data_IF_952032361786
#
_entry.id   IF_952032361786
#
_cell.length_a   1.000
_cell.length_b   1.000
_cell.length_c   1.000
_cell.angle_alpha   90.00
_cell.angle_beta   90.00
_cell.angle_gamma   90.00
#
_symmetry.space_group_name_H-M   'P 1'
#
loop_
_entity.id
_entity.type
_entity.pdbx_description
1 polymer ?
#
# COMPACT_ATOMS: atom_id res chain seq x y z
N UNK A 1 14.74 8.63 8.61
CA UNK A 1 14.54 6.97 8.60
C UNK A 1 13.20 6.76 8.86
N UNK A 2 12.04 6.59 8.28
CA UNK A 2 10.84 6.01 8.74
C UNK A 2 10.88 4.85 8.17
N UNK A 3 10.22 3.66 9.15
CA UNK A 3 9.98 2.40 9.30
C UNK A 3 8.22 1.88 9.07
N UNK A 4 7.96 1.85 7.79
CA UNK A 4 6.58 1.49 7.51
C UNK A 4 5.84 0.50 7.94
N UNK A 5 6.37 -0.45 8.26
CA UNK A 5 6.11 -2.18 8.85
C UNK A 5 7.44 -3.33 9.62
N UNK A 6 7.63 -3.62 10.39
CA UNK A 6 8.06 -4.77 10.75
C UNK A 6 7.33 -5.92 11.19
N UNK A 7 7.38 -7.78 11.19
CA UNK A 7 7.18 -8.58 11.77
C UNK A 7 7.77 -9.75 11.24
N UNK A 8 7.19 -10.84 11.69
CA UNK A 8 7.29 -11.83 11.11
C UNK A 8 6.30 -13.05 10.14
N UNK A 9 7.26 -13.07 9.06
CA UNK A 9 6.30 -13.90 8.10
C UNK A 9 6.94 -15.16 7.32
N UNK A 10 5.71 -16.29 7.22
CA UNK A 10 6.39 -17.34 6.54
C UNK A 10 6.28 -17.14 4.72
N UNK A 11 8.06 -17.74 4.46
CA UNK A 11 8.08 -17.59 2.93
C UNK A 11 8.03 -18.94 2.72
N UNK A 12 8.03 -19.04 0.98
CA UNK A 12 8.45 -20.50 0.86
C UNK A 12 10.75 -21.04 1.15
N UNK A 13 10.70 -21.56 1.43
CA UNK A 13 12.62 -21.90 1.39
C UNK A 13 12.83 -21.41 -0.07
N UNK A 14 12.65 -22.79 -1.32
CA UNK A 14 12.70 -22.18 -2.62
C UNK A 14 11.06 -22.27 -3.30
N UNK A 15 11.45 -21.78 -4.14
CA UNK A 15 10.09 -21.64 -5.23
C UNK A 15 9.52 -23.10 -5.32
N UNK A 16 9.88 -24.19 -5.63
CA UNK A 16 9.69 -26.05 -5.72
C UNK A 16 9.94 -26.70 -4.47
N UNK A 17 10.41 -25.88 -3.12
CA UNK A 17 10.00 -26.42 -2.04
C UNK A 17 8.51 -26.58 -1.39
N UNK A 18 7.87 -27.88 -0.68
CA UNK A 18 6.82 -27.44 -0.02
C UNK A 18 7.35 -27.40 1.79
N UNK A 19 8.70 -26.58 2.02
CA UNK A 19 8.43 -26.29 3.38
C UNK A 19 8.72 -24.26 3.42
N UNK A 20 8.42 -24.07 4.33
CA UNK A 20 8.61 -22.69 4.93
C UNK A 20 9.25 -22.43 5.84
N UNK A 21 10.07 -21.10 5.98
CA UNK A 21 10.66 -20.37 6.59
C UNK A 21 10.01 -19.41 7.29
N UNK A 22 9.80 -19.49 8.56
CA UNK A 22 9.56 -17.87 9.40
C UNK A 22 11.15 -16.95 9.31
N UNK A 23 10.58 -15.63 8.92
CA UNK A 23 11.97 -15.09 8.79
C UNK A 23 10.86 -13.25 9.02
N UNK A 24 12.34 -12.65 9.94
CA UNK A 24 11.82 -11.56 10.01
C UNK A 24 11.62 -9.88 8.98
N UNK A 25 10.91 -9.57 8.48
CA UNK A 25 10.28 -8.65 7.45
C UNK A 25 10.63 -7.24 7.99
N UNK A 26 11.23 -6.27 7.17
CA UNK A 26 10.96 -5.05 7.89
C UNK A 26 10.22 -4.34 6.07
N UNK A 27 9.03 -3.63 6.07
CA UNK A 27 9.51 -2.49 4.89
C UNK A 27 10.08 -1.26 5.39
N UNK A 28 11.15 -0.25 4.47
CA UNK A 28 11.61 0.70 4.66
C UNK A 28 11.76 1.35 3.52
N UNK A 29 11.65 2.27 3.40
CA UNK A 29 11.84 3.48 2.12
C UNK A 29 11.21 2.55 0.55
N UNK A 30 10.06 2.37 0.67
CA UNK A 30 9.80 1.40 -0.78
C UNK A 30 10.56 -0.32 -1.13
N UNK A 31 11.40 -0.54 0.19
CA UNK A 31 12.10 -1.20 -0.02
C UNK A 31 11.54 -3.23 1.54
N UNK A 32 10.92 -3.75 0.58
CA UNK A 32 10.61 -5.15 1.20
C UNK A 32 11.84 -6.29 1.97
N UNK A 33 12.32 -5.87 2.96
CA UNK A 33 13.62 -6.75 3.29
C UNK A 33 13.45 -7.65 4.45
N UNK A 34 13.87 -8.71 4.46
CA UNK A 34 13.77 -10.03 5.13
C UNK A 34 15.67 -10.27 5.68
N UNK A 35 15.20 -10.62 6.68
CA UNK A 35 16.61 -11.00 7.86
C UNK A 35 16.22 -12.47 8.76
N UNK A 36 17.03 -13.60 8.83
CA UNK A 36 16.91 -14.51 10.15
C UNK A 36 16.60 -14.15 11.33
N UNK A 37 16.31 -12.90 12.31
CA UNK A 37 15.78 -12.52 13.15
C UNK A 37 16.01 -11.01 13.26
N UNK A 38 14.51 -10.24 14.49
CA UNK A 38 14.87 -9.18 14.22
C UNK A 38 16.23 -8.37 14.67
N UNK A 39 16.93 -9.46 15.44
CA UNK A 39 18.23 -8.40 16.02
C UNK A 39 19.47 -8.08 15.04
N UNK A 40 19.38 -8.95 13.73
CA UNK A 40 20.25 -9.28 12.72
C UNK A 40 19.40 -8.32 11.64
N UNK A 41 20.21 -6.62 12.01
CA UNK A 41 19.45 -5.49 11.27
C UNK A 41 20.69 -4.87 10.26
N UNK A 42 21.71 -5.79 9.57
CA UNK A 42 22.64 -4.84 9.01
C UNK A 42 22.64 -6.02 7.62
N UNK A 43 22.17 -6.64 7.44
CA UNK A 43 22.43 -8.04 6.50
C UNK A 43 21.70 -8.67 5.80
N UNK A 44 20.52 -7.85 5.26
CA UNK A 44 19.28 -8.71 4.73
C UNK A 44 19.75 -9.93 4.29
N UNK A 45 18.68 -11.22 4.36
CA UNK A 45 18.98 -12.51 3.36
C UNK A 45 18.73 -12.15 2.11
N UNK A 46 17.58 -10.92 1.57
CA UNK A 46 17.38 -10.68 0.13
C UNK A 46 16.43 -9.55 0.08
N UNK A 47 15.94 -9.17 -0.47
CA UNK A 47 14.81 -7.98 -0.45
C UNK A 47 14.04 -7.82 -1.95
N UNK A 48 13.12 -6.52 -2.26
CA UNK A 48 12.08 -6.74 -2.77
C UNK A 48 11.88 -5.17 -3.24
N UNK A 49 12.59 -4.43 -4.11
CA UNK A 49 11.75 -2.77 -4.18
C UNK A 49 10.77 -3.11 -5.19
N UNK A 50 9.68 -2.28 -3.85
CA UNK A 50 8.09 -2.14 -4.63
C UNK A 50 7.91 -1.27 -5.49
N UNK A 51 9.27 -0.55 -6.04
CA UNK A 51 9.08 0.02 -7.25
C UNK A 51 8.89 -1.13 -8.96
N UNK A 52 8.68 -2.06 -8.90
CA UNK A 52 9.08 -3.34 -9.74
C UNK A 52 8.00 -3.90 -9.22
N UNK A 53 7.09 -3.98 -8.61
CA UNK A 53 5.67 -4.67 -7.75
C UNK A 53 4.28 -4.15 -8.18
N UNK A 54 3.70 -5.10 -9.52
CA UNK A 54 2.51 -5.25 -10.06
C UNK A 54 1.66 -4.52 -9.24
N UNK A 55 1.29 -5.94 -8.02
CA UNK A 55 0.21 -5.73 -7.38
C UNK A 55 0.72 -6.80 -5.91
N UNK A 56 -0.17 -6.73 -5.17
CA UNK A 56 -0.67 -7.66 -3.68
C UNK A 56 -2.15 -8.20 -3.91
N UNK A 57 -1.88 -9.41 -4.18
CA UNK A 57 -3.16 -10.19 -3.83
C UNK A 57 -3.73 -11.17 -3.01
N UNK A 58 -4.79 -11.50 -2.33
CA UNK A 58 -4.67 -12.76 -1.73
C UNK A 58 -4.15 -14.28 -1.86
N UNK A 59 -3.63 -14.90 -1.60
CA UNK A 59 -3.29 -16.22 -2.28
C UNK A 59 -3.94 -17.58 -0.92
N UNK A 60 -4.89 -18.69 -1.57
CA UNK A 60 -5.41 -19.81 -0.87
C UNK A 60 -3.41 -20.70 -0.74
N UNK A 61 -3.15 -20.65 -1.28
CA UNK A 61 -1.30 -21.69 -1.72
C UNK A 61 -1.34 -21.86 0.40
N UNK A 62 -1.73 -20.84 1.09
CA UNK A 62 -1.57 -21.28 2.61
C UNK A 62 -2.87 -20.23 3.62
N UNK A 63 -2.87 -21.04 4.52
CA UNK A 63 -3.83 -20.02 5.57
C UNK A 63 -3.27 -19.02 5.58
N UNK A 64 -3.68 -17.55 5.72
CA UNK A 64 -3.62 -16.46 5.63
C UNK A 64 -2.30 -15.71 5.07
N UNK A 65 -2.39 -16.63 3.90
CA UNK A 65 -1.63 -16.11 2.48
C UNK A 65 -1.43 -15.36 1.93
N UNK A 66 -0.58 -14.23 1.30
CA UNK A 66 -0.52 -13.37 0.08
C UNK A 66 0.35 -13.46 -0.61
N UNK A 67 0.43 -13.31 -1.79
CA UNK A 67 1.19 -13.24 -3.00
C UNK A 67 1.43 -11.41 -3.42
N UNK A 68 2.78 -11.04 -3.50
CA UNK A 68 3.81 -10.11 -3.90
C UNK A 68 3.71 -10.59 -5.58
N UNK A 69 3.37 -9.80 -6.17
CA UNK A 69 3.55 -10.03 -7.93
C UNK A 69 4.40 -9.09 -8.63
N UNK A 70 5.53 -8.88 -8.83
CA UNK A 70 6.31 -8.89 -9.64
C UNK A 70 6.51 -8.48 -11.33
N UNK A 71 7.39 -8.08 -11.88
CA UNK A 71 7.42 -7.95 -13.25
C UNK A 71 7.99 -9.92 -13.49
N UNK A 72 9.05 -10.09 -12.93
CA UNK A 72 9.97 -10.99 -13.56
C UNK A 72 9.60 -12.40 -12.35
N UNK A 73 9.18 -11.91 -11.07
CA UNK A 73 9.22 -12.83 -10.07
C UNK A 73 7.83 -12.71 -8.67
N UNK A 74 7.28 -13.69 -8.08
CA UNK A 74 6.11 -13.74 -7.73
C UNK A 74 6.70 -14.34 -6.04
N UNK A 75 6.74 -13.64 -5.22
CA UNK A 75 6.20 -14.13 -4.08
C UNK A 75 5.09 -14.73 -3.01
N UNK A 76 5.25 -15.44 -2.50
CA UNK A 76 4.00 -16.10 -1.42
C UNK A 76 4.46 -16.33 -0.38
N UNK A 77 3.85 -15.25 0.62
CA UNK A 77 3.74 -14.71 1.69
C UNK A 77 2.65 -15.39 2.89
N UNK A 78 2.62 -15.71 4.25
CA UNK A 78 1.66 -16.03 5.09
C UNK A 78 2.30 -15.56 6.34
N UNK A 79 0.95 -14.69 6.91
CA UNK A 79 0.85 -13.91 8.34
C UNK A 79 0.67 -15.12 9.44
N UNK A 80 0.26 -14.55 10.58
CA UNK A 80 0.12 -15.38 11.79
C UNK A 80 -1.39 -15.28 11.88
N UNK A 81 -1.99 -14.76 11.62
CA UNK A 81 -3.53 -14.55 11.33
C UNK A 81 -3.76 -13.96 10.23
N UNK A 82 -5.00 -13.72 9.93
CA UNK A 82 -5.91 -13.09 9.02
C UNK A 82 -5.70 -11.39 9.09
N UNK A 83 -6.32 -10.90 10.56
CA UNK A 83 -5.68 -9.81 10.86
C UNK A 83 -4.37 -9.01 10.07
N UNK A 84 -3.64 -9.66 10.56
CA UNK A 84 -2.16 -9.28 10.52
C UNK A 84 -1.79 -9.60 8.79
N UNK A 85 -2.41 -10.52 8.36
CA UNK A 85 -2.48 -10.82 6.78
C UNK A 85 -2.85 -9.35 5.67
N UNK A 86 -4.60 -8.92 6.34
CA UNK A 86 -4.50 -7.83 5.82
C UNK A 86 -3.63 -6.59 5.96
N UNK A 87 -3.55 -6.26 7.45
CA UNK A 87 -2.48 -5.02 7.55
C UNK A 87 -0.98 -5.07 6.76
N UNK A 88 -0.45 -6.39 6.73
CA UNK A 88 0.42 -6.41 5.53
C UNK A 88 0.09 -6.08 4.11
N UNK A 89 -1.24 -6.89 3.75
CA UNK A 89 -1.10 -6.20 2.31
C UNK A 89 -1.71 -5.16 2.02
N UNK A 90 -2.25 -4.21 2.95
CA UNK A 90 -2.68 -3.02 2.79
C UNK A 90 -1.46 -2.03 2.91
N UNK A 91 -0.94 -2.53 3.87
CA UNK A 91 1.30 -1.59 3.66
C UNK A 91 1.55 -1.83 2.79
N UNK A 92 1.78 -2.72 2.31
CA UNK A 92 2.58 -3.04 0.65
C UNK A 92 1.72 -1.97 -0.21
N UNK A 93 0.27 -2.35 -0.28
CA UNK A 93 -0.30 -1.71 -1.32
C UNK A 93 -0.18 -0.42 -1.31
N UNK A 94 0.35 0.48 -0.49
CA UNK A 94 0.41 1.77 0.11
C UNK A 94 1.76 1.85 -0.68
N UNK A 95 2.51 1.10 0.16
CA UNK A 95 4.07 1.76 0.19
C UNK A 95 4.16 1.30 -1.47
N UNK A 96 3.54 0.33 -2.72
CA UNK A 96 3.71 0.30 -3.94
C UNK A 96 3.47 1.69 -4.65
N UNK A 97 2.04 1.36 -3.90
CA UNK A 97 1.54 3.32 -4.90
C UNK A 97 2.39 4.33 -4.40
N UNK A 98 2.76 4.44 -3.19
CA UNK A 98 3.97 5.25 -3.41
C UNK A 98 5.33 5.24 -4.11
N UNK A 99 5.53 4.24 -3.85
CA UNK A 99 6.62 3.74 -4.66
C UNK A 99 6.80 3.57 -6.61
N UNK A 100 5.72 3.86 -6.85
CA UNK A 100 4.80 4.25 -8.33
C UNK A 100 5.29 5.57 -8.49
N UNK A 101 4.53 6.74 -7.52
CA UNK A 101 4.34 7.55 -7.72
C UNK A 101 5.42 8.73 -6.68
N UNK A 102 6.66 8.19 -6.05
CA UNK A 102 7.61 8.55 -5.80
C UNK A 102 8.29 9.52 -7.02
N UNK A 103 7.40 10.24 -7.54
CA UNK A 103 7.93 11.36 -8.73
C UNK A 103 7.65 12.56 -9.11
N UNK A 104 6.42 13.01 -7.80
CA UNK A 104 5.91 14.57 -8.40
C UNK A 104 4.35 14.47 -8.46
N UNK A 105 3.88 13.21 -9.47
CA UNK A 105 2.40 13.21 -9.90
C UNK A 105 1.47 11.90 -9.27
N UNK A 106 0.83 12.37 -8.77
CA UNK A 106 -0.52 11.31 -8.99
C UNK A 106 -1.24 11.85 -9.64
N UNK A 107 -1.44 10.75 -10.87
CA UNK A 107 -3.21 10.72 -11.91
C UNK A 107 -4.32 10.20 -11.35
N UNK A 108 -5.37 11.36 -10.89
CA UNK A 108 -6.17 10.90 -10.67
C UNK A 108 -7.88 11.06 -11.79
N UNK A 109 -8.34 10.21 -12.28
CA UNK A 109 -9.27 9.91 -13.26
C UNK A 109 -10.82 10.00 -12.79
N UNK A 110 -11.01 11.13 -12.81
CA UNK A 110 -12.77 11.72 -11.84
C UNK A 110 -14.11 11.40 -13.21
N UNK A 111 -15.00 11.27 -12.84
CA UNK A 111 -15.91 11.08 -14.02
C UNK A 111 -16.24 13.04 -13.92
N UNK A 112 -15.98 13.57 -14.93
CA UNK A 112 -16.14 14.74 -14.98
C UNK A 112 -17.62 15.19 -15.12
N UNK A 113 -18.70 14.66 -15.64
CA UNK A 113 -20.34 14.65 -15.53
C UNK A 113 -20.87 15.09 -14.07
N UNK A 114 -20.14 14.05 -12.90
CA UNK A 114 -20.25 14.12 -11.57
C UNK A 114 -19.96 15.13 -10.88
N UNK A 115 -19.35 16.11 -11.21
CA UNK A 115 -18.23 16.85 -10.29
C UNK A 115 -19.62 18.04 -9.99
N UNK A 116 -19.45 17.72 -8.58
CA UNK A 116 -21.04 19.03 -8.39
C UNK A 116 -20.32 19.92 -7.89
N UNK A 117 -18.91 19.96 -7.09
CA UNK A 117 -18.25 21.34 -6.23
C UNK A 117 -16.69 21.06 -6.35
N UNK A 118 -15.98 21.44 -6.80
CA UNK A 118 -14.05 21.75 -6.92
C UNK A 118 -13.96 23.38 -5.76
N UNK A 119 -13.12 23.11 -4.75
CA UNK A 119 -13.04 23.90 -3.86
C UNK A 119 -11.82 23.77 -3.37
N UNK A 120 -11.06 24.83 -3.10
CA UNK A 120 -9.71 25.09 -2.15
C UNK A 120 -10.41 25.74 -0.81
N UNK A 121 -8.97 24.71 0.20
CA UNK A 121 -9.60 24.89 1.34
C UNK A 121 -8.56 24.75 2.09
N UNK A 122 -8.43 24.93 2.83
CA UNK A 122 -7.13 25.29 4.01
C UNK A 122 -7.62 23.89 5.24
N UNK A 123 -6.26 22.87 5.60
CA UNK A 123 -6.50 22.54 6.63
C UNK A 123 -5.77 23.23 8.14
N UNK A 124 -5.76 23.97 8.46
CA UNK A 124 -5.04 24.60 9.06
C UNK A 124 -3.96 25.99 8.44
N UNK A 125 -2.75 26.70 9.31
CA UNK A 125 -2.00 27.38 8.67
C UNK A 125 -0.98 26.99 7.78
N UNK A 126 -0.78 25.81 7.72
CA UNK A 126 0.05 24.75 6.66
C UNK A 126 -0.21 24.18 5.71
N UNK A 127 -1.15 23.68 5.74
CA UNK A 127 -1.78 22.78 4.50
C UNK A 127 -3.15 23.23 4.01
N UNK A 128 -3.17 23.33 2.41
CA UNK A 128 -3.53 23.60 1.60
C UNK A 128 -4.35 22.41 0.66
N UNK A 129 -5.91 22.11 0.92
CA UNK A 129 -6.35 21.01 0.03
C UNK A 129 -7.37 21.55 -1.38
N UNK A 130 -7.71 20.52 -2.13
CA UNK A 130 -8.47 20.60 -3.59
C UNK A 130 -9.67 19.87 -2.36
N UNK A 131 -11.05 20.17 -2.38
CA UNK A 131 -11.80 19.21 -2.20
C UNK A 131 -13.04 19.16 -3.10
N UNK A 132 -13.11 17.88 -3.75
CA UNK A 132 -14.29 17.42 -5.00
C UNK A 132 -14.86 16.57 -4.49
N UNK A 133 -16.09 17.54 -4.50
CA UNK A 133 -17.51 16.92 -4.60
C UNK A 133 -18.06 16.34 -5.97
N UNK A 134 -18.31 14.91 -5.57
CA UNK A 134 -19.02 13.99 -6.21
C UNK A 134 -20.76 13.90 -6.06
N UNK A 135 -21.78 14.03 -7.45
CA UNK A 135 -22.82 13.92 -7.25
C UNK A 135 -23.26 12.16 -7.24
N UNK A 136 -24.33 11.77 -6.89
CA UNK A 136 -24.10 10.24 -6.48
C UNK A 136 -25.18 10.03 -7.99
N UNK A 137 -25.63 8.60 -8.20
CA UNK A 137 -26.07 8.16 -9.22
C UNK A 137 -27.32 7.83 -9.28
N UNK A 138 -28.05 8.07 -8.22
CA UNK A 138 -29.16 7.66 -7.69
C UNK A 138 -30.14 8.29 -7.00
N UNK A 139 -30.98 9.27 -7.78
CA UNK A 139 -32.56 9.13 -7.54
C UNK A 139 -33.08 8.18 -6.78
N UNK A 140 -33.06 8.11 -5.28
CA UNK A 140 -34.01 7.49 -4.99
C UNK A 140 -33.55 7.43 -3.41
N UNK A 141 -34.22 8.27 -2.84
CA UNK A 141 -34.60 8.42 -1.51
C UNK A 141 -33.19 8.50 -0.51
N UNK A 142 -31.99 8.82 -0.43
CA UNK A 142 -31.00 9.50 0.91
C UNK A 142 -29.84 10.64 0.69
N UNK A 143 -30.59 11.75 1.18
CA UNK A 143 -30.41 13.14 0.87
C UNK A 143 -28.73 13.47 1.24
N UNK A 144 -28.19 12.53 1.99
CA UNK A 144 -27.00 13.03 2.86
C UNK A 144 -25.62 12.34 2.38
N UNK A 145 -25.45 11.28 1.02
CA UNK A 145 -24.47 11.01 1.03
C UNK A 145 -23.53 11.53 0.01
N UNK A 146 -22.87 12.62 0.40
CA UNK A 146 -21.86 13.17 -0.57
C UNK A 146 -20.71 12.49 0.08
N UNK A 147 -20.18 12.19 -1.50
CA UNK A 147 -18.93 11.51 -1.09
C UNK A 147 -17.89 12.98 -1.59
N UNK A 148 -16.75 13.26 -0.70
CA UNK A 148 -15.73 13.82 -0.52
C UNK A 148 -14.19 13.53 -0.22
N UNK A 149 -13.90 14.01 -1.98
CA UNK A 149 -12.73 13.62 -2.25
C UNK A 149 -11.30 14.72 -1.77
N UNK A 150 -10.38 14.29 -0.77
CA UNK A 150 -9.85 15.29 -0.34
C UNK A 150 -8.30 15.04 -0.74
N UNK A 151 -8.20 16.19 -1.45
CA UNK A 151 -6.39 16.07 -2.39
C UNK A 151 -5.24 17.11 -1.34
N UNK A 152 -4.92 16.77 -0.26
CA UNK A 152 -4.05 17.54 0.44
C UNK A 152 -2.38 17.50 -0.76
N UNK A 153 -2.24 19.00 -1.23
CA UNK A 153 -1.49 19.43 -1.93
C UNK A 153 -0.53 20.12 -0.75
N UNK A 154 0.65 19.34 -0.54
CA UNK A 154 1.94 19.76 -0.13
C UNK A 154 2.41 21.15 -0.83
N UNK A 155 1.68 22.18 -0.64
CA UNK A 155 3.19 23.23 -1.40
C UNK A 155 4.02 23.72 -0.26
N UNK A 156 5.26 23.00 -1.32
CA UNK A 156 6.77 23.84 -1.10
C UNK A 156 6.53 24.95 -1.45
N UNK A 157 6.51 25.93 -0.73
CA UNK A 157 6.83 27.51 -1.13
C UNK A 157 8.08 27.23 -1.69
N UNK A 158 7.83 27.91 -3.17
CA UNK A 158 9.63 28.37 -3.67
C UNK A 158 9.55 29.54 -3.34
#
# INVERSE_FOLDING_TARGET
DYIEKTGYLFKKVHRTSPLSSRSYFQLKNHVLSWYNSAEDKYEPIDSIDLKHIIDVQDSSVRKFGFQIVGEKRHWILAADSEVSQKEWMDELRRAIFIAHNSGNSVRIILPFPRISNISRNFAFKFAQYIRIKLSHMNNLNNLDDEVSLFLYLFMHDI
#
